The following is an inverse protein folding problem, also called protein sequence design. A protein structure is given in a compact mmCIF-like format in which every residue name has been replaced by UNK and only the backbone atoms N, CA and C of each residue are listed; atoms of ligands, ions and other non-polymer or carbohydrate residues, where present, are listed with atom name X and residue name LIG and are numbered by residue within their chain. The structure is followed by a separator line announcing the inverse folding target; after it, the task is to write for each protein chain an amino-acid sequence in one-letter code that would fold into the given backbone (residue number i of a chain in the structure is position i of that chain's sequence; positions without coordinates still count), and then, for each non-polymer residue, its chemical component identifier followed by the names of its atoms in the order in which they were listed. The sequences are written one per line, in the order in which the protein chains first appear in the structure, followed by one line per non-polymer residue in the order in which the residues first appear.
data_IF_427601620586
#
_entry.id   IF_427601620586
#
_cell.length_a   1.000
_cell.length_b   1.000
_cell.length_c   1.000
_cell.angle_alpha   90.00
_cell.angle_beta   90.00
_cell.angle_gamma   90.00
#
_symmetry.space_group_name_H-M   'P 1'
#
loop_
_entity.id
_entity.type
_entity.pdbx_description
1 polymer ?
#
# COMPACT_ATOMS: atom_id res chain seq x y z
N UNK A 1 -20.22 46.91 -6.83
CA UNK A 1 -19.73 46.06 -8.16
C UNK A 1 -18.32 45.72 -7.60
N UNK A 2 -17.99 44.21 -7.71
CA UNK A 2 -16.53 44.15 -7.30
C UNK A 2 -15.97 44.40 -6.10
N UNK A 3 -14.73 43.62 -5.46
CA UNK A 3 -14.56 41.97 -5.44
C UNK A 3 -14.14 41.02 -4.30
N UNK A 4 -14.98 40.24 -4.39
CA UNK A 4 -15.13 39.48 -3.14
C UNK A 4 -13.36 38.46 -3.96
N UNK A 5 -12.56 38.64 -2.93
CA UNK A 5 -11.28 37.99 -3.30
C UNK A 5 -10.01 38.56 -2.58
N UNK A 6 -10.47 38.03 -1.63
CA UNK A 6 -9.58 37.43 -0.16
C UNK A 6 -9.72 36.66 0.80
N UNK A 7 -10.50 36.07 0.40
CA UNK A 7 -11.43 34.43 1.31
C UNK A 7 -11.53 33.47 0.94
N UNK A 8 -10.28 32.93 -0.46
CA UNK A 8 -10.65 31.95 -1.31
C UNK A 8 -9.43 30.81 -1.61
N UNK A 9 -8.33 31.28 -0.61
CA UNK A 9 -6.83 30.78 -0.82
C UNK A 9 -6.66 29.63 0.18
N UNK A 10 -7.43 29.83 1.02
CA UNK A 10 -7.00 28.96 2.36
C UNK A 10 -7.43 27.40 2.18
N UNK A 11 -8.72 27.15 1.33
CA UNK A 11 -9.10 25.69 1.87
C UNK A 11 -8.96 24.69 0.88
N UNK A 12 -7.52 24.53 -0.64
CA UNK A 12 -7.03 23.61 -0.81
C UNK A 12 -5.94 22.83 -0.43
N UNK A 13 -5.89 22.96 0.56
CA UNK A 13 -4.78 22.12 1.49
C UNK A 13 -4.68 20.52 2.10
N UNK A 14 -5.85 20.25 1.76
CA UNK A 14 -6.32 18.77 2.53
C UNK A 14 -7.08 18.07 1.32
N UNK A 15 -6.28 17.74 0.50
CA UNK A 15 -6.74 16.76 -0.81
C UNK A 15 -5.44 16.00 -0.97
N UNK A 16 -4.43 15.54 -0.04
CA UNK A 16 -3.17 15.23 -0.94
C UNK A 16 -2.92 13.62 -0.08
N UNK A 17 -4.16 12.62 0.27
CA UNK A 17 -4.06 11.50 0.62
C UNK A 17 -4.12 10.80 -0.39
N UNK A 18 -2.77 10.95 -0.98
CA UNK A 18 -2.74 9.57 -2.45
C UNK A 18 -3.24 8.40 -2.07
N UNK A 19 -4.13 7.98 -1.86
CA UNK A 19 -4.39 6.22 -1.72
C UNK A 19 -3.50 5.47 -2.48
N UNK A 20 -2.11 5.12 -1.86
CA UNK A 20 -1.44 4.22 -2.39
C UNK A 20 -2.40 2.94 -2.14
N UNK A 21 -2.89 2.20 -3.51
CA UNK A 21 -3.41 0.92 -3.76
C UNK A 21 -2.99 -0.04 -2.67
N UNK A 22 -3.44 0.04 -1.25
CA UNK A 22 -3.32 -1.18 -0.27
C UNK A 22 -3.27 -2.57 -1.23
N UNK A 23 -3.10 -3.18 -1.54
CA UNK A 23 -3.20 -4.23 -2.05
C UNK A 23 -3.70 -5.07 -0.67
N UNK A 24 -5.18 -5.51 -0.50
CA UNK A 24 -5.54 -6.94 0.64
C UNK A 24 -5.19 -7.74 0.24
N UNK A 25 -4.66 -8.79 1.21
CA UNK A 25 -4.26 -9.90 0.50
C UNK A 25 -5.04 -10.77 1.76
N UNK A 26 -5.69 -11.95 1.76
CA UNK A 26 -6.64 -12.50 1.65
C UNK A 26 -6.13 -14.36 1.92
N UNK A 27 -6.45 -15.31 2.99
CA UNK A 27 -5.53 -16.46 2.89
C UNK A 27 -6.58 -17.58 4.06
N UNK A 28 -7.24 -18.50 3.49
CA UNK A 28 -8.49 -18.81 4.14
C UNK A 28 -7.94 -19.62 5.23
N UNK A 29 -8.41 -19.40 6.59
CA UNK A 29 -8.04 -19.81 8.40
C UNK A 29 -6.89 -19.22 8.78
N UNK A 30 -5.80 -18.34 7.63
CA UNK A 30 -5.00 -17.03 8.18
C UNK A 30 -5.46 -16.12 9.12
N UNK A 31 -5.01 -15.96 10.35
CA UNK A 31 -5.29 -14.59 10.68
C UNK A 31 -4.97 -13.53 10.45
N UNK A 32 -5.23 -12.43 11.11
CA UNK A 32 -4.18 -11.19 10.78
C UNK A 32 -2.38 -11.32 11.51
N UNK A 33 -2.54 -12.30 12.58
CA UNK A 33 -1.41 -12.10 12.79
C UNK A 33 -0.44 -13.26 11.52
N UNK A 34 -1.23 -13.82 11.41
CA UNK A 34 -0.24 -14.79 9.95
C UNK A 34 -0.03 -13.98 9.32
N UNK A 35 -0.59 -12.79 8.40
CA UNK A 35 -0.44 -11.90 7.70
C UNK A 35 0.64 -11.13 8.00
N UNK A 36 0.62 -10.46 9.20
CA UNK A 36 1.95 -9.45 9.65
C UNK A 36 3.17 -10.58 9.74
N UNK A 37 3.06 -11.53 10.19
CA UNK A 37 4.49 -12.35 10.24
C UNK A 37 4.66 -12.37 8.84
N UNK A 38 3.75 -13.19 7.80
CA UNK A 38 4.57 -13.53 6.09
C UNK A 38 4.56 -12.26 6.13
N UNK A 39 3.88 -11.45 5.85
CA UNK A 39 4.33 -9.99 5.37
C UNK A 39 5.63 -9.82 5.31
N UNK A 40 6.12 -9.72 6.75
CA UNK A 40 7.38 -9.18 7.54
C UNK A 40 8.16 -10.11 6.80
N UNK A 41 8.40 -11.62 6.69
CA UNK A 41 9.82 -12.27 6.24
C UNK A 41 9.63 -11.50 4.52
N UNK A 42 8.31 -11.81 3.97
CA UNK A 42 8.43 -10.64 2.49
C UNK A 42 8.58 -9.50 2.53
N UNK A 43 8.86 -8.49 3.15
CA UNK A 43 9.04 -7.33 3.24
C UNK A 43 10.98 -7.49 3.53
N UNK A 44 11.33 -8.19 4.32
CA UNK A 44 12.91 -8.16 4.55
C UNK A 44 13.32 -9.14 3.45
N UNK A 45 12.64 -9.93 2.80
CA UNK A 45 13.43 -10.67 1.70
C UNK A 45 13.17 -9.71 0.45
N UNK A 46 12.20 -8.72 0.02
CA UNK A 46 12.25 -8.02 -1.23
C UNK A 46 13.33 -6.94 -0.65
N UNK A 47 13.42 -6.49 0.47
CA UNK A 47 14.72 -5.76 0.86
C UNK A 47 15.89 -6.11 0.63
N UNK A 48 16.24 -7.47 1.24
CA UNK A 48 17.44 -8.23 0.81
C UNK A 48 17.87 -8.42 -0.84
N UNK A 49 17.11 -8.83 -1.49
CA UNK A 49 17.26 -8.53 -3.26
C UNK A 49 17.73 -7.43 -3.77
N UNK A 50 18.13 -6.57 -3.20
CA UNK A 50 17.99 -4.98 -3.20
C UNK A 50 17.13 -4.04 -4.20
N UNK A 51 15.62 -4.34 -3.77
CA UNK A 51 14.74 -3.48 -4.74
C UNK A 51 14.65 -1.98 -3.92
N UNK A 52 15.62 -0.96 -4.66
CA UNK A 52 15.86 0.31 -4.16
C UNK A 52 14.67 0.82 -4.72
N UNK A 53 14.01 0.09 -5.92
CA UNK A 53 12.99 0.76 -6.36
C UNK A 53 11.57 0.67 -5.39
N UNK A 54 10.30 1.13 -5.64
CA UNK A 54 9.43 1.03 -4.59
C UNK A 54 8.44 0.21 -5.37
N UNK A 55 8.52 0.42 -6.87
CA UNK A 55 7.41 -0.25 -7.50
C UNK A 55 7.62 -1.88 -7.19
N UNK A 56 9.36 -2.33 -7.72
CA UNK A 56 10.17 -2.92 -7.64
C UNK A 56 10.17 -4.26 -6.24
N UNK A 57 10.24 -3.73 -5.12
CA UNK A 57 9.89 -3.65 -3.93
C UNK A 57 8.47 -4.59 -3.40
N UNK A 58 7.44 -3.59 -3.78
CA UNK A 58 5.98 -4.15 -3.81
C UNK A 58 6.03 -5.45 -4.80
N UNK A 59 6.17 -5.70 -5.75
CA UNK A 59 6.05 -6.73 -6.54
C UNK A 59 6.90 -7.67 -6.20
N UNK A 60 7.89 -7.69 -5.79
CA UNK A 60 8.53 -8.76 -5.41
C UNK A 60 8.06 -9.42 -3.72
N UNK A 61 7.72 -8.27 -2.92
CA UNK A 61 6.90 -8.67 -1.43
C UNK A 61 5.60 -9.50 -1.88
N UNK A 62 5.07 -8.55 -2.72
CA UNK A 62 3.45 -9.14 -3.22
C UNK A 62 3.67 -10.70 -3.82
N UNK A 63 4.83 -11.00 -4.66
CA UNK A 63 5.48 -12.53 -5.38
C UNK A 63 5.33 -13.16 -3.94
N UNK A 64 5.95 -12.77 -2.97
CA UNK A 64 6.85 -13.36 -2.14
C UNK A 64 5.10 -13.92 -0.97
N UNK A 65 4.18 -13.29 -0.69
CA UNK A 65 2.93 -13.02 -0.39
C UNK A 65 2.31 -14.14 -1.19
N UNK A 66 2.03 -14.30 -2.44
CA UNK A 66 1.24 -15.33 -3.48
C UNK A 66 1.96 -16.37 -3.16
N UNK A 67 3.54 -16.94 -2.98
CA UNK A 67 3.68 -17.98 -2.75
C UNK A 67 3.71 -18.75 -1.40
N UNK A 68 3.71 -17.56 -0.66
CA UNK A 68 2.89 -17.90 0.82
C UNK A 68 1.24 -18.75 0.96
N UNK A 69 0.51 -18.59 -0.14
CA UNK A 69 -0.64 -18.76 -0.30
C UNK A 69 -1.84 -18.28 0.03
N UNK A 70 -0.98 -16.52 -0.24
CA UNK A 70 -2.18 -15.13 -0.20
C UNK A 70 -2.45 -14.75 -1.56
N UNK A 71 -3.80 -14.65 -1.42
CA UNK A 71 -4.27 -13.86 -2.88
C UNK A 71 -4.71 -12.39 -2.49
N UNK A 72 -4.43 -11.79 -3.52
CA UNK A 72 -4.53 -10.12 -3.99
C UNK A 72 -5.92 -9.72 -3.83
N UNK A 73 -6.63 -9.53 -2.82
CA UNK A 73 -7.92 -8.82 -2.64
C UNK A 73 -8.13 -7.62 -4.12
N UNK A 74 -8.74 -7.52 -4.64
CA UNK A 74 -9.04 -5.83 -5.25
C UNK A 74 -9.50 -5.03 -4.10
N UNK A 75 -9.21 -3.90 -4.29
CA UNK A 75 -9.79 -2.86 -3.34
C UNK A 75 -10.99 -2.84 -4.04
N UNK A 76 -12.08 -3.23 -3.53
CA UNK A 76 -13.40 -2.46 -3.82
C UNK A 76 -13.84 -1.31 -3.52
#
# INVERSE_FOLDING_TARGET
MLKISLTVITALVVTGCAVIPEYKFSKAGASEADFHRDKTQCDDEAFSAGNVVRLKYIEARNACLVKKGWSQVAPK
#
